data_IF_231215883562
#
_entry.id   IF_231215883562
#
_cell.length_a   1.000
_cell.length_b   1.000
_cell.length_c   1.000
_cell.angle_alpha   90.00
_cell.angle_beta   90.00
_cell.angle_gamma   90.00
#
_symmetry.space_group_name_H-M   'P 1'
#
loop_
_entity.id
_entity.type
_entity.pdbx_description
1 polymer ?
2 water ?
#
# COMPACT_ATOMS: atom_id res chain seq x y z
N UNK A 1 -9.43 41.09 -17.23
CA UNK A 1 -8.05 41.39 -16.77
C UNK A 1 -7.07 40.42 -17.46
N UNK A 2 -5.89 40.23 -16.87
CA UNK A 2 -4.92 39.34 -17.49
C UNK A 2 -5.06 37.87 -17.09
N UNK A 3 -5.26 37.02 -18.09
CA UNK A 3 -5.42 35.58 -17.89
C UNK A 3 -4.31 34.82 -18.62
N UNK A 4 -3.66 33.89 -17.93
CA UNK A 4 -2.57 33.14 -18.55
C UNK A 4 -2.79 31.66 -18.51
N UNK A 5 -2.38 30.98 -19.58
CA UNK A 5 -2.50 29.54 -19.59
C UNK A 5 -1.29 29.07 -18.79
N UNK A 6 -1.41 27.92 -18.14
CA UNK A 6 -0.29 27.39 -17.38
C UNK A 6 0.45 26.29 -18.14
N UNK A 7 1.73 26.14 -17.83
CA UNK A 7 2.57 25.14 -18.48
C UNK A 7 2.16 23.70 -18.14
N UNK A 8 1.74 22.95 -19.16
CA UNK A 8 1.33 21.57 -18.98
C UNK A 8 2.49 20.66 -19.38
N UNK A 9 2.68 19.57 -18.65
CA UNK A 9 3.75 18.62 -18.95
C UNK A 9 3.19 17.21 -19.13
N UNK A 10 3.39 16.60 -20.31
CA UNK A 10 2.87 15.25 -20.54
C UNK A 10 3.49 14.30 -19.48
N UNK A 11 2.65 13.49 -18.86
CA UNK A 11 3.10 12.58 -17.80
C UNK A 11 3.88 11.35 -18.24
N UNK A 12 3.36 10.65 -19.24
CA UNK A 12 4.03 9.43 -19.72
C UNK A 12 5.53 9.57 -19.96
N UNK A 13 5.96 10.58 -20.72
CA UNK A 13 7.40 10.73 -20.97
C UNK A 13 8.22 10.92 -19.68
N UNK A 14 7.66 11.62 -18.72
CA UNK A 14 8.35 11.86 -17.45
C UNK A 14 8.54 10.57 -16.66
N UNK A 15 7.51 9.75 -16.61
CA UNK A 15 7.59 8.50 -15.86
C UNK A 15 8.48 7.49 -16.57
N UNK A 16 8.49 7.53 -17.91
CA UNK A 16 9.29 6.62 -18.71
C UNK A 16 10.75 6.62 -18.24
N UNK A 17 11.31 7.82 -18.10
CA UNK A 17 12.69 7.95 -17.66
C UNK A 17 12.92 7.40 -16.24
N UNK A 18 11.98 7.69 -15.34
CA UNK A 18 12.11 7.21 -13.96
C UNK A 18 12.11 5.70 -13.95
N UNK A 19 11.21 5.13 -14.75
CA UNK A 19 11.06 3.68 -14.85
C UNK A 19 12.34 2.99 -15.33
N UNK A 20 13.00 3.61 -16.32
CA UNK A 20 14.24 3.05 -16.86
C UNK A 20 15.32 3.02 -15.80
N UNK A 21 15.42 4.09 -15.02
CA UNK A 21 16.44 4.18 -13.98
C UNK A 21 16.19 3.15 -12.87
N UNK A 22 14.94 3.03 -12.45
CA UNK A 22 14.57 2.07 -11.39
C UNK A 22 14.76 0.64 -11.86
N UNK A 23 14.48 0.39 -13.13
CA UNK A 23 14.63 -0.95 -13.68
C UNK A 23 16.08 -1.40 -13.48
N UNK A 24 17.02 -0.49 -13.70
CA UNK A 24 18.44 -0.81 -13.53
C UNK A 24 18.80 -0.96 -12.06
N UNK A 25 18.26 -0.07 -11.22
CA UNK A 25 18.55 -0.12 -9.78
C UNK A 25 18.08 -1.43 -9.14
N UNK A 26 16.94 -1.94 -9.57
CA UNK A 26 16.41 -3.18 -8.99
C UNK A 26 16.43 -4.40 -9.90
N UNK A 27 17.31 -4.38 -10.89
CA UNK A 27 17.37 -5.51 -11.82
C UNK A 27 17.77 -6.82 -11.15
N UNK A 28 18.63 -6.76 -10.13
CA UNK A 28 19.03 -7.99 -9.46
C UNK A 28 17.83 -8.60 -8.75
N UNK A 29 17.00 -7.74 -8.18
CA UNK A 29 15.79 -8.23 -7.51
C UNK A 29 14.83 -8.76 -8.58
N UNK A 30 14.94 -8.21 -9.79
CA UNK A 30 14.10 -8.65 -10.88
C UNK A 30 12.72 -8.02 -10.93
N UNK A 31 12.65 -6.71 -10.72
CA UNK A 31 11.37 -6.01 -10.73
C UNK A 31 10.86 -5.76 -12.14
N UNK A 32 9.58 -6.05 -12.36
CA UNK A 32 8.90 -5.85 -13.64
C UNK A 32 7.95 -4.68 -13.46
N UNK A 33 8.22 -3.57 -14.14
CA UNK A 33 7.37 -2.39 -14.03
C UNK A 33 6.62 -2.14 -15.33
N UNK A 34 5.31 -1.94 -15.26
CA UNK A 34 4.52 -1.64 -16.43
C UNK A 34 3.74 -0.33 -16.21
N UNK A 35 3.50 0.41 -17.28
CA UNK A 35 2.78 1.66 -17.19
C UNK A 35 1.76 1.78 -18.33
N UNK A 36 0.54 2.16 -17.99
CA UNK A 36 -0.51 2.33 -18.98
C UNK A 36 -1.10 3.72 -18.74
N UNK A 37 -0.49 4.72 -19.37
CA UNK A 37 -0.92 6.10 -19.24
C UNK A 37 -1.05 6.73 -20.62
N UNK A 38 -2.24 7.21 -20.93
CA UNK A 38 -2.49 7.81 -22.24
C UNK A 38 -1.62 9.04 -22.46
N UNK A 39 -1.28 9.33 -23.73
CA UNK A 39 -0.44 10.51 -24.00
C UNK A 39 -1.12 11.84 -23.65
N UNK A 40 -2.42 11.79 -23.41
CA UNK A 40 -3.20 12.98 -23.07
C UNK A 40 -2.96 13.45 -21.63
N UNK A 41 -2.68 12.51 -20.73
CA UNK A 41 -2.45 12.83 -19.32
C UNK A 41 -1.27 13.79 -19.11
N UNK A 42 -1.52 14.88 -18.42
CA UNK A 42 -0.46 15.84 -18.17
C UNK A 42 -0.49 16.35 -16.74
N UNK A 43 0.57 17.05 -16.38
CA UNK A 43 0.73 17.62 -15.05
C UNK A 43 0.96 19.12 -15.18
N UNK A 44 0.28 19.90 -14.34
CA UNK A 44 0.43 21.34 -14.34
C UNK A 44 1.26 21.77 -13.13
N UNK A 45 2.36 22.48 -13.38
CA UNK A 45 3.20 22.92 -12.27
C UNK A 45 4.68 22.69 -12.54
N UNK A 46 5.50 22.80 -11.51
CA UNK A 46 6.94 22.60 -11.67
C UNK A 46 7.23 21.15 -12.01
N UNK A 47 7.70 20.92 -13.22
CA UNK A 47 8.02 19.56 -13.68
C UNK A 47 8.90 18.80 -12.70
N UNK A 48 9.86 19.50 -12.09
CA UNK A 48 10.78 18.88 -11.13
C UNK A 48 10.06 18.30 -9.92
N UNK A 49 8.98 18.95 -9.51
CA UNK A 49 8.22 18.47 -8.36
C UNK A 49 7.55 17.14 -8.68
N UNK A 50 6.88 17.07 -9.82
CA UNK A 50 6.21 15.82 -10.21
C UNK A 50 7.23 14.70 -10.29
N UNK A 51 8.37 14.98 -10.92
CA UNK A 51 9.42 13.98 -11.04
C UNK A 51 9.98 13.56 -9.68
N UNK A 52 10.10 14.51 -8.76
CA UNK A 52 10.60 14.21 -7.42
C UNK A 52 9.60 13.39 -6.60
N UNK A 53 8.32 13.70 -6.72
CA UNK A 53 7.28 12.97 -5.99
C UNK A 53 7.15 11.54 -6.53
N UNK A 54 7.07 11.43 -7.85
CA UNK A 54 6.91 10.12 -8.46
C UNK A 54 8.16 9.28 -8.32
N UNK A 55 9.32 9.91 -8.32
CA UNK A 55 10.56 9.17 -8.15
C UNK A 55 10.52 8.47 -6.79
N UNK A 56 10.04 9.19 -5.78
CA UNK A 56 9.94 8.65 -4.41
C UNK A 56 8.89 7.53 -4.30
N UNK A 57 7.71 7.75 -4.87
CA UNK A 57 6.65 6.75 -4.80
C UNK A 57 6.99 5.46 -5.58
N UNK A 58 7.62 5.63 -6.74
CA UNK A 58 8.00 4.48 -7.56
C UNK A 58 9.13 3.70 -6.88
N UNK A 59 10.09 4.44 -6.32
CA UNK A 59 11.19 3.77 -5.66
C UNK A 59 10.68 2.95 -4.49
N UNK A 60 9.76 3.53 -3.73
CA UNK A 60 9.17 2.84 -2.60
C UNK A 60 8.44 1.57 -3.07
N UNK A 61 7.71 1.68 -4.18
CA UNK A 61 6.96 0.54 -4.69
C UNK A 61 7.92 -0.59 -5.10
N UNK A 62 9.05 -0.23 -5.68
CA UNK A 62 10.02 -1.24 -6.07
C UNK A 62 10.56 -1.95 -4.83
N UNK A 63 10.78 -1.20 -3.75
CA UNK A 63 11.30 -1.82 -2.53
C UNK A 63 10.32 -2.79 -1.90
N UNK A 64 9.04 -2.44 -1.85
CA UNK A 64 8.06 -3.32 -1.25
C UNK A 64 7.46 -4.39 -2.10
N UNK A 65 7.53 -4.21 -3.41
CA UNK A 65 6.95 -5.21 -4.31
C UNK A 65 7.75 -6.49 -4.22
N UNK A 66 7.17 -7.56 -4.75
CA UNK A 66 7.87 -8.83 -4.82
C UNK A 66 8.54 -8.84 -6.21
N UNK A 67 7.75 -8.59 -7.25
CA UNK A 67 8.31 -8.54 -8.60
C UNK A 67 7.50 -7.67 -9.57
N UNK A 68 6.30 -7.27 -9.17
CA UNK A 68 5.47 -6.44 -10.06
C UNK A 68 5.09 -5.07 -9.52
N UNK A 69 5.13 -4.09 -10.41
CA UNK A 69 4.75 -2.71 -10.12
C UNK A 69 3.98 -2.22 -11.34
N UNK A 70 2.81 -1.64 -11.11
CA UNK A 70 1.98 -1.14 -12.21
C UNK A 70 1.58 0.31 -11.99
N UNK A 71 1.71 1.11 -13.04
CA UNK A 71 1.38 2.52 -12.95
C UNK A 71 0.24 2.87 -13.89
N UNK A 72 -0.69 3.69 -13.40
CA UNK A 72 -1.83 4.13 -14.21
C UNK A 72 -2.17 5.56 -13.78
N UNK A 73 -3.08 6.20 -14.49
CA UNK A 73 -3.43 7.57 -14.14
C UNK A 73 -4.79 8.00 -14.66
N UNK A 74 -5.35 9.02 -14.05
CA UNK A 74 -6.63 9.58 -14.45
C UNK A 74 -6.64 11.05 -14.06
N UNK A 75 -7.36 11.87 -14.83
CA UNK A 75 -7.41 13.29 -14.53
C UNK A 75 -8.85 13.77 -14.35
N UNK A 76 -8.99 14.87 -13.61
CA UNK A 76 -10.27 15.53 -13.39
C UNK A 76 -9.90 17.02 -13.57
N UNK A 77 -10.83 17.79 -14.11
CA UNK A 77 -10.59 19.21 -14.37
C UNK A 77 -9.52 19.83 -13.47
N UNK A 78 -9.62 19.62 -12.16
CA UNK A 78 -8.66 20.22 -11.23
C UNK A 78 -7.66 19.29 -10.52
N UNK A 79 -7.77 17.98 -10.75
CA UNK A 79 -6.84 17.04 -10.12
C UNK A 79 -6.21 16.03 -11.07
N UNK A 80 -5.01 15.60 -10.72
CA UNK A 80 -4.29 14.59 -11.49
C UNK A 80 -4.07 13.41 -10.53
N UNK A 81 -4.56 12.23 -10.90
CA UNK A 81 -4.40 11.05 -10.06
C UNK A 81 -3.42 10.05 -10.69
N UNK A 82 -2.35 9.72 -9.97
CA UNK A 82 -1.38 8.73 -10.45
C UNK A 82 -1.49 7.53 -9.52
N UNK A 83 -1.64 6.34 -10.09
CA UNK A 83 -1.77 5.12 -9.30
C UNK A 83 -0.55 4.21 -9.47
N UNK A 84 0.02 3.79 -8.34
CA UNK A 84 1.20 2.93 -8.34
C UNK A 84 0.88 1.74 -7.44
N UNK A 85 0.73 0.58 -8.07
CA UNK A 85 0.38 -0.65 -7.40
C UNK A 85 1.51 -1.66 -7.42
N UNK A 86 1.59 -2.47 -6.38
CA UNK A 86 2.64 -3.49 -6.30
C UNK A 86 2.08 -4.78 -5.73
N UNK A 87 2.85 -5.86 -5.88
CA UNK A 87 2.44 -7.18 -5.42
C UNK A 87 3.14 -7.55 -4.13
N UNK A 88 3.54 -6.53 -3.38
CA UNK A 88 4.25 -6.82 -2.16
C UNK A 88 3.29 -7.20 -1.04
N UNK A 89 3.72 -6.98 0.23
CA UNK A 89 2.90 -7.28 1.42
C UNK A 89 1.68 -6.37 1.52
N UNK A 90 0.57 -6.87 2.08
CA UNK A 90 -0.63 -6.04 2.24
C UNK A 90 -0.37 -4.76 3.04
N UNK A 91 -1.44 -4.05 3.42
CA UNK A 91 -1.31 -2.84 4.18
C UNK A 91 -2.01 -2.96 5.54
N UNK A 92 -1.63 -2.13 6.52
CA UNK A 92 -2.19 -2.11 7.87
C UNK A 92 -3.69 -2.44 8.00
N UNK A 93 -3.97 -3.71 8.23
CA UNK A 93 -5.31 -4.20 8.40
C UNK A 93 -6.14 -3.29 9.30
N UNK A 108 3.92 -11.21 6.80
CA UNK A 108 4.28 -9.83 6.50
C UNK A 108 3.10 -9.00 6.07
N UNK A 109 3.35 -7.70 6.23
CA UNK A 109 2.50 -6.60 5.87
C UNK A 109 3.55 -5.52 5.93
N UNK A 110 3.37 -4.48 5.14
CA UNK A 110 4.33 -3.39 5.14
C UNK A 110 3.58 -2.11 5.44
N UNK A 111 4.22 -0.96 5.28
CA UNK A 111 3.45 0.24 5.55
C UNK A 111 2.92 0.97 4.33
N UNK A 112 1.81 1.64 4.41
CA UNK A 112 1.48 2.39 3.21
C UNK A 112 2.71 3.27 3.03
N UNK A 113 3.73 2.85 3.74
CA UNK A 113 5.03 3.49 3.88
C UNK A 113 5.01 4.98 3.67
N UNK A 114 4.53 5.63 4.71
CA UNK A 114 4.57 7.03 4.76
C UNK A 114 5.92 7.33 5.36
N UNK A 115 6.56 6.27 5.87
CA UNK A 115 7.87 6.57 6.45
C UNK A 115 8.81 7.15 5.41
N UNK A 116 8.97 6.47 4.30
CA UNK A 116 9.86 7.00 3.28
C UNK A 116 9.14 7.74 2.19
N UNK A 117 7.89 8.16 2.44
CA UNK A 117 7.14 8.92 1.46
C UNK A 117 6.96 10.32 2.01
N UNK A 118 7.78 10.65 2.99
CA UNK A 118 7.69 11.98 3.60
C UNK A 118 7.87 13.07 2.56
N UNK A 119 8.82 12.88 1.64
CA UNK A 119 9.08 13.88 0.61
C UNK A 119 7.90 14.00 -0.34
N UNK A 120 7.37 12.86 -0.78
CA UNK A 120 6.24 12.87 -1.68
C UNK A 120 5.07 13.59 -1.01
N UNK A 121 4.78 13.24 0.25
CA UNK A 121 3.68 13.89 0.97
C UNK A 121 3.88 15.40 1.09
N UNK A 122 5.09 15.82 1.39
CA UNK A 122 5.40 17.24 1.52
C UNK A 122 5.06 17.99 0.23
N UNK A 123 5.64 17.55 -0.88
CA UNK A 123 5.42 18.18 -2.18
C UNK A 123 3.96 18.14 -2.64
N UNK A 124 3.30 17.00 -2.48
CA UNK A 124 1.91 16.89 -2.88
C UNK A 124 1.08 17.88 -2.07
N UNK A 125 1.42 18.04 -0.80
CA UNK A 125 0.72 18.99 0.06
C UNK A 125 0.74 20.39 -0.55
N UNK A 126 1.88 20.76 -1.11
CA UNK A 126 2.04 22.07 -1.76
C UNK A 126 1.00 22.24 -2.86
N UNK A 127 0.83 21.19 -3.67
CA UNK A 127 -0.12 21.21 -4.78
C UNK A 127 -1.55 20.92 -4.35
N UNK A 128 -1.86 21.14 -3.08
CA UNK A 128 -3.22 20.91 -2.57
C UNK A 128 -3.67 19.49 -2.88
N UNK A 129 -2.76 18.54 -2.73
CA UNK A 129 -3.10 17.15 -2.99
C UNK A 129 -2.82 16.28 -1.79
N UNK A 130 -2.90 14.98 -1.98
CA UNK A 130 -2.64 14.03 -0.91
C UNK A 130 -2.26 12.68 -1.45
N UNK A 131 -1.69 11.83 -0.60
CA UNK A 131 -1.29 10.50 -0.97
C UNK A 131 -2.10 9.52 -0.15
N UNK A 132 -2.75 8.58 -0.82
CA UNK A 132 -3.61 7.61 -0.17
C UNK A 132 -3.23 6.17 -0.50
N UNK A 133 -3.27 5.31 0.51
CA UNK A 133 -2.93 3.91 0.36
C UNK A 133 -4.17 3.01 0.44
N UNK A 134 -4.28 2.05 -0.48
CA UNK A 134 -5.40 1.12 -0.50
C UNK A 134 -4.86 -0.22 -0.96
N UNK A 135 -5.73 -1.23 -1.03
CA UNK A 135 -5.32 -2.56 -1.46
C UNK A 135 -5.30 -2.68 -2.98
N UNK A 136 -4.27 -3.35 -3.50
CA UNK A 136 -4.15 -3.57 -4.94
C UNK A 136 -4.57 -4.98 -5.30
N UNK A 137 -5.01 -5.19 -6.55
CA UNK A 137 -5.39 -6.52 -6.99
C UNK A 137 -4.13 -7.39 -7.10
N UNK A 138 -2.98 -6.76 -7.23
CA UNK A 138 -1.73 -7.50 -7.34
C UNK A 138 -1.38 -8.17 -6.01
N UNK A 139 -2.02 -7.70 -4.93
CA UNK A 139 -1.78 -8.28 -3.62
C UNK A 139 -1.16 -7.32 -2.64
N UNK A 140 -0.51 -6.28 -3.16
CA UNK A 140 0.14 -5.32 -2.30
C UNK A 140 -0.62 -4.02 -2.15
N UNK A 141 0.13 -2.93 -2.06
CA UNK A 141 -0.49 -1.63 -1.90
C UNK A 141 -0.79 -0.96 -3.23
N UNK A 142 -1.86 -0.17 -3.22
CA UNK A 142 -2.25 0.61 -4.37
C UNK A 142 -2.11 2.03 -3.83
N UNK A 143 -1.08 2.73 -4.26
CA UNK A 143 -0.86 4.11 -3.82
C UNK A 143 -1.44 5.09 -4.81
N UNK A 144 -2.28 5.99 -4.32
CA UNK A 144 -2.85 7.03 -5.17
C UNK A 144 -2.18 8.34 -4.81
N UNK A 145 -1.54 8.95 -5.79
CA UNK A 145 -0.89 10.23 -5.60
C UNK A 145 -1.77 11.25 -6.28
N UNK A 146 -2.43 12.11 -5.49
CA UNK A 146 -3.30 13.12 -6.07
C UNK A 146 -2.67 14.50 -6.01
N UNK A 147 -2.63 15.17 -7.16
CA UNK A 147 -2.09 16.52 -7.25
C UNK A 147 -3.27 17.47 -7.52
N UNK A 148 -3.39 18.51 -6.71
CA UNK A 148 -4.46 19.47 -6.94
C UNK A 148 -3.97 20.62 -7.79
N UNK A 149 -4.66 21.75 -7.70
CA UNK A 149 -4.28 22.94 -8.46
C UNK A 149 -3.91 22.59 -9.90
N UNK A 150 -4.78 21.87 -10.59
CA UNK A 150 -4.51 21.48 -11.97
C UNK A 150 -5.29 22.26 -13.03
N UNK A 151 -5.93 23.35 -12.64
CA UNK A 151 -6.66 24.14 -13.62
C UNK A 151 -5.60 24.64 -14.60
N UNK A 152 -5.85 24.49 -15.91
CA UNK A 152 -4.91 24.93 -16.95
C UNK A 152 -4.68 26.44 -17.13
N UNK A 153 -5.50 27.27 -16.50
CA UNK A 153 -5.34 28.73 -16.60
C UNK A 153 -5.41 29.43 -15.26
N UNK A 154 -4.99 30.70 -15.23
CA UNK A 154 -5.00 31.49 -14.00
C UNK A 154 -4.65 32.96 -14.26
N UNK A 155 -5.27 33.88 -13.50
CA UNK A 155 -5.06 35.32 -13.64
C UNK A 155 -3.78 35.83 -12.95
N UNK A 156 -3.06 36.73 -13.64
CA UNK A 156 -1.82 37.38 -13.19
C UNK A 156 -1.18 37.78 -14.53
N UNK A 157 -0.06 38.51 -14.58
CA UNK A 157 0.45 38.82 -15.94
C UNK A 157 0.34 37.60 -16.80
N UNK B 6 20.73 -28.72 -9.33
CA UNK B 6 21.91 -29.02 -8.46
C UNK B 6 21.46 -29.59 -7.10
N UNK B 7 20.59 -28.86 -6.41
CA UNK B 7 20.09 -29.31 -5.12
C UNK B 7 18.96 -28.42 -4.63
N UNK B 8 18.56 -28.60 -3.37
CA UNK B 8 17.50 -27.81 -2.78
C UNK B 8 17.70 -27.78 -1.27
N UNK B 9 18.23 -26.66 -0.77
CA UNK B 9 18.47 -26.53 0.66
C UNK B 9 17.30 -25.88 1.40
N UNK B 10 16.62 -26.65 2.26
CA UNK B 10 15.49 -26.09 3.00
C UNK B 10 16.03 -24.90 3.81
N UNK B 11 15.31 -23.79 3.78
CA UNK B 11 15.79 -22.60 4.50
C UNK B 11 15.50 -22.55 6.00
N UNK B 12 14.25 -22.81 6.37
CA UNK B 12 13.84 -22.76 7.78
C UNK B 12 14.86 -23.40 8.74
N UNK B 13 15.27 -24.65 8.46
CA UNK B 13 16.24 -25.33 9.34
C UNK B 13 17.56 -24.58 9.50
N UNK B 14 18.12 -24.11 8.39
CA UNK B 14 19.38 -23.38 8.44
C UNK B 14 19.27 -22.10 9.25
N UNK B 15 18.11 -21.46 9.21
CA UNK B 15 17.91 -20.24 9.97
C UNK B 15 17.77 -20.59 11.46
N UNK B 16 17.07 -21.68 11.76
CA UNK B 16 16.87 -22.13 13.14
C UNK B 16 18.15 -22.15 13.94
N UNK B 17 19.20 -22.70 13.35
CA UNK B 17 20.49 -22.81 14.01
C UNK B 17 21.06 -21.42 14.30
N UNK B 18 20.98 -20.52 13.33
CA UNK B 18 21.49 -19.17 13.52
C UNK B 18 20.71 -18.47 14.62
N UNK B 19 19.39 -18.65 14.58
CA UNK B 19 18.50 -18.03 15.55
C UNK B 19 18.80 -18.45 16.98
N UNK B 20 18.82 -19.75 17.24
CA UNK B 20 19.09 -20.22 18.59
C UNK B 20 20.41 -19.64 19.10
N UNK B 21 21.42 -19.63 18.22
CA UNK B 21 22.73 -19.09 18.58
C UNK B 21 22.68 -17.61 18.95
N UNK B 22 21.94 -16.84 18.16
CA UNK B 22 21.81 -15.41 18.41
C UNK B 22 21.04 -15.12 19.71
N UNK B 23 20.08 -15.99 20.03
CA UNK B 23 19.30 -15.81 21.27
C UNK B 23 20.22 -15.83 22.48
N UNK B 24 21.32 -16.55 22.37
CA UNK B 24 22.29 -16.64 23.46
C UNK B 24 23.15 -15.38 23.54
N UNK B 25 23.67 -14.97 22.38
CA UNK B 25 24.51 -13.79 22.29
C UNK B 25 23.82 -12.55 22.82
N UNK B 26 22.53 -12.43 22.52
CA UNK B 26 21.76 -11.25 22.90
C UNK B 26 20.66 -11.50 23.93
N UNK B 27 20.76 -12.58 24.68
CA UNK B 27 19.74 -12.89 25.67
C UNK B 27 19.64 -11.82 26.76
N UNK B 28 20.76 -11.17 27.07
CA UNK B 28 20.78 -10.14 28.09
C UNK B 28 20.04 -8.89 27.61
N UNK B 29 20.20 -8.56 26.33
CA UNK B 29 19.53 -7.40 25.75
C UNK B 29 18.02 -7.67 25.71
N UNK B 30 17.64 -8.94 25.68
CA UNK B 30 16.23 -9.28 25.65
C UNK B 30 15.67 -9.39 24.25
N UNK B 31 16.52 -9.71 23.29
CA UNK B 31 16.09 -9.84 21.90
C UNK B 31 15.24 -11.07 21.65
N UNK B 32 14.08 -10.84 21.05
CA UNK B 32 13.15 -11.92 20.71
C UNK B 32 13.15 -12.07 19.19
N UNK B 33 13.73 -13.15 18.69
CA UNK B 33 13.78 -13.40 17.25
C UNK B 33 12.65 -14.33 16.86
N UNK B 34 11.84 -13.90 15.90
CA UNK B 34 10.69 -14.67 15.45
C UNK B 34 10.82 -15.03 13.97
N UNK B 35 10.41 -16.25 13.63
CA UNK B 35 10.49 -16.67 12.24
C UNK B 35 9.25 -17.42 11.82
N UNK B 36 8.75 -17.09 10.63
CA UNK B 36 7.58 -17.74 10.08
C UNK B 36 7.80 -17.92 8.59
N UNK B 37 8.36 -19.08 8.23
CA UNK B 37 8.66 -19.43 6.85
C UNK B 37 8.26 -20.88 6.59
N UNK B 38 7.54 -21.09 5.49
CA UNK B 38 7.08 -22.43 5.11
C UNK B 38 8.23 -23.42 4.88
N UNK B 39 7.97 -24.71 5.12
CA UNK B 39 8.97 -25.78 4.94
C UNK B 39 9.44 -25.94 3.50
N UNK B 40 8.63 -25.45 2.55
CA UNK B 40 8.96 -25.57 1.14
C UNK B 40 10.01 -24.56 0.66
N UNK B 41 10.13 -23.44 1.37
CA UNK B 41 11.11 -22.43 0.97
C UNK B 41 12.50 -23.04 0.92
N UNK B 42 13.14 -22.96 -0.25
CA UNK B 42 14.46 -23.54 -0.42
C UNK B 42 15.48 -22.57 -1.03
N UNK B 43 16.74 -22.93 -0.91
CA UNK B 43 17.84 -22.14 -1.44
C UNK B 43 18.69 -22.98 -2.38
N UNK B 44 19.05 -22.40 -3.52
CA UNK B 44 19.87 -23.09 -4.52
C UNK B 44 21.26 -22.46 -4.53
N UNK B 45 22.28 -23.27 -4.21
CA UNK B 45 23.64 -22.78 -4.19
C UNK B 45 24.46 -23.44 -3.10
N UNK B 46 25.60 -22.85 -2.76
CA UNK B 46 26.44 -23.40 -1.71
C UNK B 46 25.84 -23.02 -0.35
N UNK B 47 25.35 -24.02 0.37
CA UNK B 47 24.72 -23.82 1.65
C UNK B 47 25.46 -22.86 2.57
N UNK B 48 26.78 -22.98 2.63
CA UNK B 48 27.58 -22.10 3.47
C UNK B 48 27.45 -20.63 3.10
N UNK B 49 27.21 -20.34 1.82
CA UNK B 49 27.06 -18.95 1.39
C UNK B 49 25.79 -18.34 2.00
N UNK B 50 24.73 -19.12 2.05
CA UNK B 50 23.46 -18.66 2.60
C UNK B 50 23.55 -18.40 4.11
N UNK B 51 24.16 -19.33 4.83
CA UNK B 51 24.27 -19.17 6.27
C UNK B 51 25.17 -17.99 6.60
N UNK B 52 26.22 -17.80 5.81
CA UNK B 52 27.13 -16.70 6.05
C UNK B 52 26.45 -15.35 5.81
N UNK B 53 25.60 -15.29 4.80
CA UNK B 53 24.90 -14.06 4.49
C UNK B 53 23.87 -13.77 5.57
N UNK B 54 23.00 -14.74 5.84
CA UNK B 54 21.95 -14.55 6.85
C UNK B 54 22.53 -14.38 8.24
N UNK B 55 23.68 -14.97 8.50
CA UNK B 55 24.29 -14.82 9.81
C UNK B 55 24.64 -13.35 9.99
N UNK B 56 25.20 -12.76 8.94
CA UNK B 56 25.59 -11.35 8.96
C UNK B 56 24.37 -10.43 9.07
N UNK B 57 23.32 -10.71 8.30
CA UNK B 57 22.11 -9.88 8.33
C UNK B 57 21.32 -10.00 9.63
N UNK B 58 21.19 -11.22 10.15
CA UNK B 58 20.46 -11.43 11.39
C UNK B 58 21.22 -10.81 12.56
N UNK B 59 22.55 -10.89 12.53
CA UNK B 59 23.33 -10.29 13.62
C UNK B 59 23.16 -8.79 13.59
N UNK B 60 23.16 -8.23 12.39
CA UNK B 60 23.00 -6.80 12.22
C UNK B 60 21.65 -6.38 12.77
N UNK B 61 20.62 -7.19 12.48
CA UNK B 61 19.28 -6.89 12.96
C UNK B 61 19.22 -6.94 14.50
N UNK B 62 19.84 -7.94 15.10
CA UNK B 62 19.82 -8.05 16.56
C UNK B 62 20.51 -6.84 17.18
N UNK B 63 21.59 -6.38 16.55
CA UNK B 63 22.31 -5.23 17.07
C UNK B 63 21.49 -3.95 17.07
N UNK B 64 20.77 -3.71 15.99
CA UNK B 64 19.97 -2.48 15.86
C UNK B 64 18.56 -2.53 16.45
N UNK B 65 18.02 -3.73 16.59
CA UNK B 65 16.66 -3.84 17.13
C UNK B 65 16.60 -3.37 18.58
N UNK B 66 15.39 -3.15 19.06
CA UNK B 66 15.22 -2.76 20.45
C UNK B 66 14.94 -4.05 21.19
N UNK B 67 13.92 -4.76 20.74
CA UNK B 67 13.54 -6.01 21.39
C UNK B 67 13.06 -7.10 20.42
N UNK B 68 12.66 -6.71 19.20
CA UNK B 68 12.16 -7.70 18.25
C UNK B 68 12.80 -7.75 16.87
N UNK B 69 12.92 -8.97 16.35
CA UNK B 69 13.45 -9.23 15.02
C UNK B 69 12.52 -10.30 14.44
N UNK B 70 11.98 -10.06 13.24
CA UNK B 70 11.09 -11.01 12.60
C UNK B 70 11.63 -11.39 11.23
N UNK B 71 11.54 -12.68 10.90
CA UNK B 71 12.06 -13.19 9.63
C UNK B 71 10.98 -13.89 8.81
N UNK B 72 10.91 -13.56 7.52
CA UNK B 72 9.93 -14.18 6.62
C UNK B 72 10.61 -14.38 5.27
N UNK B 73 9.94 -15.06 4.34
CA UNK B 73 10.54 -15.28 3.02
C UNK B 73 9.51 -15.54 1.93
N UNK B 74 9.92 -15.32 0.69
CA UNK B 74 9.08 -15.54 -0.47
C UNK B 74 10.00 -15.96 -1.61
N UNK B 75 9.48 -16.79 -2.50
CA UNK B 75 10.26 -17.25 -3.64
C UNK B 75 9.63 -16.83 -4.95
N UNK B 76 10.47 -16.65 -5.96
CA UNK B 76 10.03 -16.30 -7.31
C UNK B 76 10.80 -17.23 -8.22
N UNK B 77 10.37 -17.31 -9.47
CA UNK B 77 11.02 -18.19 -10.44
C UNK B 77 12.53 -18.30 -10.26
N UNK B 78 13.22 -17.17 -10.39
CA UNK B 78 14.67 -17.17 -10.30
C UNK B 78 15.24 -16.51 -9.03
N UNK B 79 14.38 -16.14 -8.08
CA UNK B 79 14.87 -15.48 -6.86
C UNK B 79 14.32 -16.00 -5.54
N UNK B 80 15.13 -15.85 -4.49
CA UNK B 80 14.74 -16.21 -3.13
C UNK B 80 14.84 -14.89 -2.36
N UNK B 81 13.75 -14.50 -1.72
CA UNK B 81 13.71 -13.26 -0.97
C UNK B 81 13.56 -13.54 0.53
N UNK B 82 14.54 -13.10 1.32
CA UNK B 82 14.45 -13.26 2.77
C UNK B 82 14.28 -11.86 3.37
N UNK B 83 13.29 -11.72 4.24
CA UNK B 83 13.03 -10.44 4.88
C UNK B 83 13.35 -10.50 6.36
N UNK B 84 14.11 -9.50 6.82
CA UNK B 84 14.49 -9.41 8.23
C UNK B 84 14.09 -8.02 8.69
N UNK B 85 13.15 -7.98 9.62
CA UNK B 85 12.65 -6.72 10.16
C UNK B 85 12.96 -6.57 11.65
N UNK B 86 13.19 -5.34 12.08
CA UNK B 86 13.48 -5.09 13.49
C UNK B 86 12.76 -3.83 13.94
N UNK B 87 12.69 -3.61 15.25
CA UNK B 87 12.03 -2.45 15.83
C UNK B 87 13.02 -1.41 16.31
N UNK B 88 14.20 -1.36 15.70
CA UNK B 88 15.18 -0.37 16.11
C UNK B 88 14.86 0.96 15.46
N UNK B 89 15.84 1.87 15.38
CA UNK B 89 15.57 3.17 14.76
C UNK B 89 15.32 2.99 13.27
N UNK B 90 14.78 4.03 12.64
CA UNK B 90 14.49 3.95 11.22
C UNK B 90 15.74 4.16 10.40
N UNK B 91 15.61 3.97 9.09
CA UNK B 91 16.74 4.17 8.19
C UNK B 91 16.62 5.58 7.64
N UNK B 92 17.73 6.13 7.13
CA UNK B 92 17.65 7.49 6.59
C UNK B 92 17.03 7.55 5.20
N UNK B 93 16.41 8.68 4.90
CA UNK B 93 15.81 8.91 3.59
C UNK B 93 16.21 10.28 3.07
N UNK B 94 16.78 10.32 1.86
CA UNK B 94 17.19 11.59 1.26
C UNK B 94 15.96 12.48 1.13
N UNK B 95 16.14 13.79 1.36
CA UNK B 95 15.01 14.71 1.29
C UNK B 95 15.33 16.09 0.70
N UNK B 96 14.38 16.61 -0.08
CA UNK B 96 14.44 17.93 -0.71
C UNK B 96 12.95 18.28 -0.56
N UNK B 97 12.31 18.82 -1.60
CA UNK B 97 10.87 19.14 -1.56
C UNK B 97 10.41 20.25 -2.50
N UNK B 108 18.59 9.84 15.54
CA UNK B 108 17.23 9.30 15.48
C UNK B 108 17.13 8.14 14.45
N UNK B 109 18.25 7.80 13.82
CA UNK B 109 18.24 6.77 12.75
C UNK B 109 19.51 5.95 12.70
N UNK B 110 19.51 4.90 11.88
CA UNK B 110 20.67 4.02 11.74
C UNK B 110 20.94 3.73 10.23
N UNK B 111 22.07 3.09 9.88
CA UNK B 111 22.46 2.75 8.51
C UNK B 111 21.92 1.36 8.19
N UNK B 112 21.09 1.27 7.16
CA UNK B 112 20.56 -0.02 6.77
C UNK B 112 21.39 -0.34 5.59
N UNK B 113 22.58 0.25 5.62
CA UNK B 113 23.53 0.24 4.50
C UNK B 113 25.00 0.09 4.92
N UNK B 114 25.26 0.41 6.19
CA UNK B 114 26.61 0.41 6.74
C UNK B 114 27.59 -0.63 6.26
N UNK B 115 28.86 -0.41 6.58
CA UNK B 115 29.92 -1.34 6.22
C UNK B 115 29.69 -2.66 6.95
N UNK B 116 28.74 -2.62 7.86
CA UNK B 116 28.43 -3.81 8.65
C UNK B 116 27.90 -4.96 7.82
N UNK B 117 27.25 -4.66 6.69
CA UNK B 117 26.71 -5.70 5.82
C UNK B 117 27.59 -5.96 4.60
N UNK B 118 28.87 -5.62 4.72
CA UNK B 118 29.81 -5.81 3.62
C UNK B 118 29.83 -7.26 3.12
N UNK B 119 29.95 -8.21 4.05
CA UNK B 119 30.00 -9.61 3.69
C UNK B 119 28.74 -10.08 2.99
N UNK B 120 27.59 -9.82 3.59
CA UNK B 120 26.33 -10.25 2.98
C UNK B 120 26.19 -9.67 1.58
N UNK B 121 26.56 -8.40 1.43
CA UNK B 121 26.47 -7.72 0.14
C UNK B 121 27.38 -8.38 -0.89
N UNK B 122 28.63 -8.65 -0.52
CA UNK B 122 29.56 -9.29 -1.44
C UNK B 122 29.06 -10.65 -1.90
N UNK B 123 28.60 -11.49 -0.97
CA UNK B 123 28.12 -12.81 -1.35
C UNK B 123 26.82 -12.76 -2.17
N UNK B 124 25.86 -11.95 -1.76
CA UNK B 124 24.61 -11.87 -2.51
C UNK B 124 24.86 -11.38 -3.95
N UNK B 125 25.80 -10.45 -4.08
CA UNK B 125 26.14 -9.89 -5.40
C UNK B 125 26.60 -11.02 -6.32
N UNK B 126 27.34 -11.96 -5.75
CA UNK B 126 27.86 -13.10 -6.49
C UNK B 126 26.72 -13.97 -7.03
N UNK B 127 25.58 -13.97 -6.34
CA UNK B 127 24.44 -14.74 -6.79
C UNK B 127 23.48 -13.88 -7.59
N UNK B 128 24.01 -12.83 -8.23
CA UNK B 128 23.22 -11.92 -9.03
C UNK B 128 22.03 -11.36 -8.25
N UNK B 129 22.25 -11.11 -6.96
CA UNK B 129 21.19 -10.57 -6.13
C UNK B 129 21.64 -9.27 -5.51
N UNK B 130 20.85 -8.79 -4.54
CA UNK B 130 21.18 -7.53 -3.87
C UNK B 130 20.45 -7.47 -2.54
N UNK B 131 20.82 -6.50 -1.70
CA UNK B 131 20.19 -6.32 -0.41
C UNK B 131 19.59 -4.92 -0.39
N UNK B 132 18.32 -4.84 -0.02
CA UNK B 132 17.61 -3.57 0.01
C UNK B 132 17.04 -3.26 1.40
N UNK B 133 17.20 -2.00 1.80
CA UNK B 133 16.71 -1.54 3.09
C UNK B 133 15.47 -0.66 2.92
N UNK B 134 14.40 -0.99 3.65
CA UNK B 134 13.16 -0.22 3.61
C UNK B 134 12.68 -0.09 5.06
N UNK B 135 11.50 0.51 5.26
CA UNK B 135 10.98 0.69 6.62
C UNK B 135 10.03 -0.42 7.04
N UNK B 136 10.20 -0.90 8.26
CA UNK B 136 9.36 -1.97 8.78
C UNK B 136 8.23 -1.44 9.65
N UNK B 137 7.11 -2.16 9.66
CA UNK B 137 5.96 -1.79 10.49
C UNK B 137 6.37 -1.87 11.96
N UNK B 138 7.45 -2.60 12.22
CA UNK B 138 7.95 -2.74 13.58
C UNK B 138 8.58 -1.44 14.06
N UNK B 139 8.91 -0.58 13.11
CA UNK B 139 9.51 0.70 13.44
C UNK B 139 10.94 0.86 12.96
N UNK B 140 11.65 -0.25 12.83
CA UNK B 140 13.04 -0.20 12.38
C UNK B 140 13.14 -0.42 10.88
N UNK B 141 14.16 -1.16 10.44
CA UNK B 141 14.26 -1.40 9.01
C UNK B 141 13.76 -2.76 8.66
N UNK B 142 13.46 -2.86 7.39
CA UNK B 142 12.97 -4.06 6.78
C UNK B 142 14.06 -4.31 5.75
N UNK B 143 14.85 -5.35 5.97
CA UNK B 143 15.93 -5.68 5.05
C UNK B 143 15.45 -6.80 4.16
N UNK B 144 15.65 -6.65 2.86
CA UNK B 144 15.26 -7.68 1.90
C UNK B 144 16.54 -8.23 1.29
N UNK B 145 16.80 -9.51 1.52
CA UNK B 145 17.98 -10.15 0.96
C UNK B 145 17.46 -10.95 -0.22
N UNK B 146 17.95 -10.67 -1.41
CA UNK B 146 17.51 -11.39 -2.59
C UNK B 146 18.65 -12.12 -3.27
N UNK B 147 18.51 -13.44 -3.39
CA UNK B 147 19.52 -14.26 -4.08
C UNK B 147 18.95 -14.57 -5.45
N UNK B 148 19.78 -14.44 -6.48
CA UNK B 148 19.33 -14.76 -7.82
C UNK B 148 19.86 -16.15 -8.14
N UNK B 149 19.94 -16.50 -9.42
CA UNK B 149 20.46 -17.80 -9.83
C UNK B 149 19.79 -18.96 -9.09
N UNK B 150 18.50 -18.83 -8.81
CA UNK B 150 17.78 -19.88 -8.11
C UNK B 150 17.11 -20.86 -9.08
N UNK B 151 16.87 -20.39 -10.29
CA UNK B 151 16.23 -21.19 -11.34
C UNK B 151 17.13 -22.35 -11.78
N UNK C 6 -35.08 -5.19 20.36
CA UNK C 6 -34.22 -4.10 19.83
C UNK C 6 -35.05 -2.87 19.41
N UNK C 7 -34.43 -1.70 19.38
CA UNK C 7 -35.10 -0.44 19.03
C UNK C 7 -34.66 0.09 17.65
N UNK C 8 -35.52 0.86 16.99
CA UNK C 8 -35.20 1.41 15.68
C UNK C 8 -34.18 2.54 15.74
N UNK C 9 -33.63 2.88 14.57
CA UNK C 9 -32.64 3.95 14.43
C UNK C 9 -32.70 4.57 13.05
N UNK C 10 -33.17 5.82 12.94
CA UNK C 10 -33.20 6.44 11.60
C UNK C 10 -31.79 6.35 10.99
N UNK C 11 -31.68 5.77 9.79
CA UNK C 11 -30.36 5.59 9.16
C UNK C 11 -29.67 6.87 8.71
N UNK C 12 -30.38 7.73 7.99
CA UNK C 12 -29.77 8.97 7.49
C UNK C 12 -29.00 9.71 8.58
N UNK C 13 -29.66 10.05 9.70
CA UNK C 13 -28.98 10.76 10.79
C UNK C 13 -27.70 10.07 11.28
N UNK C 14 -27.64 8.75 11.18
CA UNK C 14 -26.47 8.01 11.63
C UNK C 14 -25.25 8.12 10.72
N UNK C 15 -25.47 8.46 9.46
CA UNK C 15 -24.39 8.57 8.48
C UNK C 15 -23.84 9.98 8.29
N UNK C 16 -24.61 10.99 8.69
CA UNK C 16 -24.22 12.38 8.54
C UNK C 16 -22.84 12.67 9.09
N UNK C 17 -22.61 12.21 10.32
CA UNK C 17 -21.34 12.44 11.00
C UNK C 17 -20.19 11.84 10.20
N UNK C 18 -20.33 10.58 9.82
CA UNK C 18 -19.29 9.87 9.07
C UNK C 18 -18.98 10.56 7.75
N UNK C 19 -20.01 11.04 7.07
CA UNK C 19 -19.85 11.72 5.79
C UNK C 19 -19.11 13.04 5.99
N UNK C 20 -19.51 13.78 7.01
CA UNK C 20 -18.89 15.06 7.31
C UNK C 20 -17.39 14.88 7.52
N UNK C 21 -17.04 13.83 8.27
CA UNK C 21 -15.66 13.53 8.57
C UNK C 21 -14.83 13.13 7.34
N UNK C 22 -15.39 12.23 6.53
CA UNK C 22 -14.70 11.77 5.33
C UNK C 22 -14.51 12.92 4.33
N UNK C 23 -15.49 13.81 4.24
CA UNK C 23 -15.38 14.95 3.35
C UNK C 23 -14.13 15.77 3.67
N UNK C 24 -13.74 15.75 4.95
CA UNK C 24 -12.56 16.49 5.38
C UNK C 24 -11.29 15.70 5.16
N UNK C 25 -11.33 14.40 5.44
CA UNK C 25 -10.15 13.57 5.26
C UNK C 25 -9.73 13.55 3.79
N UNK C 26 -10.72 13.49 2.91
CA UNK C 26 -10.43 13.46 1.48
C UNK C 26 -10.71 14.77 0.77
N UNK C 27 -10.66 15.86 1.55
CA UNK C 27 -10.89 17.20 1.01
C UNK C 27 -9.92 17.52 -0.12
N UNK C 28 -8.64 17.19 0.08
CA UNK C 28 -7.61 17.46 -0.93
C UNK C 28 -7.90 16.75 -2.24
N UNK C 29 -8.22 15.47 -2.15
CA UNK C 29 -8.53 14.67 -3.32
C UNK C 29 -9.77 15.23 -4.02
N UNK C 30 -10.64 15.87 -3.26
CA UNK C 30 -11.84 16.47 -3.82
C UNK C 30 -13.05 15.57 -3.87
N UNK C 31 -13.08 14.55 -3.01
CA UNK C 31 -14.20 13.62 -2.99
C UNK C 31 -15.51 14.30 -2.62
N UNK C 32 -16.57 13.93 -3.33
CA UNK C 32 -17.88 14.46 -3.01
C UNK C 32 -18.81 13.31 -2.70
N UNK C 33 -19.22 13.26 -1.45
CA UNK C 33 -20.10 12.19 -1.00
C UNK C 33 -21.54 12.69 -0.96
N UNK C 34 -22.44 11.97 -1.62
CA UNK C 34 -23.84 12.35 -1.62
C UNK C 34 -24.63 11.18 -1.04
N UNK C 35 -25.73 11.47 -0.37
CA UNK C 35 -26.55 10.44 0.25
C UNK C 35 -28.01 10.73 -0.02
N UNK C 36 -28.73 9.72 -0.47
CA UNK C 36 -30.13 9.87 -0.73
C UNK C 36 -30.83 8.67 -0.12
N UNK C 37 -31.16 8.83 1.16
CA UNK C 37 -31.80 7.79 1.94
C UNK C 37 -33.03 8.36 2.65
N UNK C 38 -34.18 7.77 2.39
CA UNK C 38 -35.43 8.19 3.01
C UNK C 38 -35.33 8.20 4.53
N UNK C 39 -35.93 9.20 5.19
CA UNK C 39 -35.88 9.27 6.65
C UNK C 39 -36.55 8.06 7.28
N UNK C 40 -37.42 7.40 6.51
CA UNK C 40 -38.15 6.23 6.98
C UNK C 40 -37.25 5.01 7.06
N UNK C 41 -36.12 5.03 6.36
CA UNK C 41 -35.21 3.90 6.41
C UNK C 41 -34.53 3.91 7.77
N UNK C 42 -34.61 2.81 8.49
CA UNK C 42 -34.01 2.72 9.82
C UNK C 42 -33.22 1.44 10.04
N UNK C 43 -32.48 1.40 11.14
CA UNK C 43 -31.67 0.24 11.48
C UNK C 43 -32.01 -0.24 12.88
N UNK C 44 -32.00 -1.55 13.08
CA UNK C 44 -32.30 -2.12 14.37
C UNK C 44 -31.11 -2.99 14.75
N UNK C 45 -30.62 -2.79 15.97
CA UNK C 45 -29.47 -3.52 16.46
C UNK C 45 -28.57 -2.47 17.05
N UNK C 46 -27.38 -2.86 17.51
CA UNK C 46 -26.45 -1.91 18.08
C UNK C 46 -26.07 -0.77 17.12
N UNK C 47 -26.35 0.47 17.52
CA UNK C 47 -26.07 1.67 16.73
C UNK C 47 -24.61 1.83 16.30
N UNK C 48 -23.69 1.53 17.21
CA UNK C 48 -22.26 1.63 16.92
C UNK C 48 -21.78 0.57 15.94
N UNK C 49 -22.51 -0.54 15.85
CA UNK C 49 -22.13 -1.61 14.93
C UNK C 49 -22.32 -1.12 13.49
N UNK C 50 -23.46 -0.46 13.27
CA UNK C 50 -23.79 0.07 11.95
C UNK C 50 -22.78 1.13 11.53
N UNK C 51 -22.43 2.01 12.47
CA UNK C 51 -21.49 3.07 12.19
C UNK C 51 -20.09 2.53 11.87
N UNK C 52 -19.70 1.42 12.50
CA UNK C 52 -18.38 0.84 12.24
C UNK C 52 -18.30 0.17 10.88
N UNK C 53 -19.36 -0.56 10.51
CA UNK C 53 -19.40 -1.21 9.20
C UNK C 53 -19.39 -0.15 8.10
N UNK C 54 -20.31 0.79 8.18
CA UNK C 54 -20.40 1.84 7.17
C UNK C 54 -19.18 2.74 7.16
N UNK C 55 -18.51 2.86 8.31
CA UNK C 55 -17.31 3.67 8.36
C UNK C 55 -16.26 3.06 7.46
N UNK C 56 -16.13 1.73 7.53
CA UNK C 56 -15.18 0.98 6.72
C UNK C 56 -15.56 0.99 5.24
N UNK C 57 -16.85 0.76 4.96
CA UNK C 57 -17.31 0.74 3.59
C UNK C 57 -17.21 2.11 2.90
N UNK C 58 -17.64 3.16 3.59
CA UNK C 58 -17.57 4.48 3.00
C UNK C 58 -16.13 4.94 2.79
N UNK C 59 -15.24 4.64 3.74
CA UNK C 59 -13.85 5.05 3.58
C UNK C 59 -13.24 4.30 2.39
N UNK C 60 -13.57 3.02 2.30
CA UNK C 60 -13.10 2.17 1.21
C UNK C 60 -13.48 2.82 -0.12
N UNK C 61 -14.73 3.28 -0.22
CA UNK C 61 -15.22 3.91 -1.44
C UNK C 61 -14.50 5.22 -1.72
N UNK C 62 -14.23 6.00 -0.68
CA UNK C 62 -13.52 7.27 -0.85
C UNK C 62 -12.12 7.02 -1.39
N UNK C 63 -11.53 5.90 -1.00
CA UNK C 63 -10.20 5.54 -1.44
C UNK C 63 -10.15 5.12 -2.91
N UNK C 64 -11.14 4.36 -3.35
CA UNK C 64 -11.15 3.89 -4.73
C UNK C 64 -11.81 4.80 -5.76
N UNK C 65 -12.63 5.73 -5.29
CA UNK C 65 -13.32 6.64 -6.21
C UNK C 65 -12.36 7.64 -6.84
N UNK C 66 -12.82 8.30 -7.89
CA UNK C 66 -12.03 9.31 -8.55
C UNK C 66 -12.51 10.61 -7.91
N UNK C 67 -13.83 10.79 -7.85
CA UNK C 67 -14.38 12.00 -7.26
C UNK C 67 -15.80 11.89 -6.70
N UNK C 68 -16.53 10.82 -7.02
CA UNK C 68 -17.89 10.68 -6.52
C UNK C 68 -18.18 9.39 -5.77
N UNK C 69 -18.99 9.51 -4.72
CA UNK C 69 -19.43 8.38 -3.93
C UNK C 69 -20.90 8.68 -3.63
N UNK C 70 -21.78 7.75 -3.95
CA UNK C 70 -23.21 7.91 -3.73
C UNK C 70 -23.70 6.82 -2.80
N UNK C 71 -24.57 7.21 -1.87
CA UNK C 71 -25.11 6.30 -0.90
C UNK C 71 -26.63 6.20 -1.00
N UNK C 72 -27.17 5.00 -0.98
CA UNK C 72 -28.62 4.83 -1.03
C UNK C 72 -28.99 3.65 -0.15
N UNK C 73 -30.29 3.40 0.02
CA UNK C 73 -30.75 2.30 0.87
C UNK C 73 -32.16 1.81 0.55
N UNK C 74 -32.45 0.59 0.97
CA UNK C 74 -33.75 -0.03 0.80
C UNK C 74 -33.93 -0.97 1.98
N UNK C 75 -35.16 -1.18 2.41
CA UNK C 75 -35.42 -2.08 3.54
C UNK C 75 -36.31 -3.21 3.08
N UNK C 76 -36.13 -4.38 3.68
CA UNK C 76 -36.96 -5.54 3.37
C UNK C 76 -37.48 -6.02 4.73
N UNK C 77 -38.30 -7.06 4.71
CA UNK C 77 -38.87 -7.60 5.93
C UNK C 77 -37.83 -7.79 7.03
N UNK C 78 -36.82 -8.59 6.75
CA UNK C 78 -35.79 -8.86 7.74
C UNK C 78 -34.41 -8.34 7.35
N UNK C 79 -34.34 -7.53 6.30
CA UNK C 79 -33.03 -7.00 5.89
C UNK C 79 -32.95 -5.51 5.60
N UNK C 80 -31.79 -4.94 5.90
CA UNK C 80 -31.51 -3.53 5.64
C UNK C 80 -30.44 -3.56 4.56
N UNK C 81 -30.68 -2.86 3.46
CA UNK C 81 -29.74 -2.82 2.36
C UNK C 81 -29.17 -1.43 2.16
N UNK C 82 -27.87 -1.28 2.36
CA UNK C 82 -27.24 0.02 2.16
C UNK C 82 -26.36 -0.12 0.91
N UNK C 83 -26.49 0.82 -0.03
CA UNK C 83 -25.70 0.76 -1.26
C UNK C 83 -24.71 1.91 -1.33
N UNK C 84 -23.47 1.59 -1.66
CA UNK C 84 -22.42 2.59 -1.75
C UNK C 84 -21.75 2.43 -3.11
N UNK C 85 -21.85 3.45 -3.95
CA UNK C 85 -21.27 3.39 -5.29
C UNK C 85 -20.24 4.45 -5.51
N UNK C 86 -19.24 4.12 -6.32
CA UNK C 86 -18.17 5.05 -6.59
C UNK C 86 -17.84 5.07 -8.06
N UNK C 87 -17.12 6.11 -8.48
CA UNK C 87 -16.75 6.28 -9.88
C UNK C 87 -15.30 5.93 -10.11
N UNK C 88 -14.79 4.97 -9.35
CA UNK C 88 -13.42 4.57 -9.53
C UNK C 88 -13.31 3.47 -10.55
N UNK C 89 -12.17 2.76 -10.59
CA UNK C 89 -12.02 1.66 -11.56
C UNK C 89 -13.04 0.56 -11.30
N UNK C 90 -13.33 -0.23 -12.33
CA UNK C 90 -14.29 -1.31 -12.19
C UNK C 90 -13.76 -2.47 -11.39
N UNK C 91 -14.65 -3.38 -11.02
CA UNK C 91 -14.24 -4.57 -10.28
C UNK C 91 -13.90 -5.67 -11.27
N UNK C 92 -13.00 -6.58 -10.90
CA UNK C 92 -12.62 -7.68 -11.79
C UNK C 92 -13.73 -8.67 -12.08
N UNK C 93 -13.73 -9.22 -13.30
CA UNK C 93 -14.73 -10.20 -13.71
C UNK C 93 -14.06 -11.37 -14.42
N UNK C 108 -6.63 -0.25 -15.13
CA UNK C 108 -6.99 -0.48 -13.75
C UNK C 108 -8.32 -1.17 -13.56
N UNK C 109 -8.39 -1.82 -12.42
CA UNK C 109 -9.54 -2.49 -11.87
C UNK C 109 -9.07 -2.54 -10.44
N UNK C 110 -10.00 -2.64 -9.50
CA UNK C 110 -9.59 -2.67 -8.11
C UNK C 110 -10.19 -3.85 -7.42
N UNK C 111 -9.95 -3.97 -6.11
CA UNK C 111 -10.51 -5.09 -5.35
C UNK C 111 -11.98 -4.81 -5.06
N UNK C 112 -12.86 -5.78 -5.33
CA UNK C 112 -14.27 -5.60 -5.05
C UNK C 112 -14.38 -5.96 -3.59
N UNK C 113 -13.57 -6.95 -3.21
CA UNK C 113 -13.51 -7.46 -1.84
C UNK C 113 -12.06 -7.59 -1.41
N UNK C 114 -11.43 -6.46 -1.09
CA UNK C 114 -10.04 -6.49 -0.64
C UNK C 114 -10.03 -6.84 0.83
N UNK C 115 -8.85 -7.01 1.42
CA UNK C 115 -8.75 -7.31 2.83
C UNK C 115 -9.17 -6.04 3.56
N UNK C 116 -9.33 -4.96 2.80
CA UNK C 116 -9.71 -3.68 3.36
C UNK C 116 -11.09 -3.66 3.99
N UNK C 117 -11.97 -4.55 3.56
CA UNK C 117 -13.32 -4.61 4.11
C UNK C 117 -13.50 -5.75 5.10
N UNK C 118 -12.40 -6.24 5.66
CA UNK C 118 -12.45 -7.34 6.63
C UNK C 118 -13.40 -7.00 7.77
N UNK C 119 -13.20 -5.83 8.36
CA UNK C 119 -14.04 -5.39 9.47
C UNK C 119 -15.52 -5.40 9.11
N UNK C 120 -15.86 -4.72 8.02
CA UNK C 120 -17.26 -4.67 7.60
C UNK C 120 -17.81 -6.08 7.42
N UNK C 121 -17.03 -6.97 6.81
CA UNK C 121 -17.49 -8.34 6.59
C UNK C 121 -17.88 -9.12 7.84
N UNK C 122 -17.16 -8.93 8.94
CA UNK C 122 -17.45 -9.65 10.18
C UNK C 122 -18.70 -9.18 10.87
N UNK C 123 -18.72 -7.88 11.20
CA UNK C 123 -19.87 -7.31 11.87
C UNK C 123 -21.11 -7.68 11.07
N UNK C 124 -21.03 -7.58 9.74
CA UNK C 124 -22.17 -7.92 8.89
C UNK C 124 -22.49 -9.39 9.07
N UNK C 125 -21.45 -10.22 9.05
CA UNK C 125 -21.61 -11.66 9.24
C UNK C 125 -22.38 -11.92 10.54
N UNK C 126 -22.10 -11.10 11.55
CA UNK C 126 -22.75 -11.26 12.85
C UNK C 126 -24.24 -10.94 12.82
N UNK C 127 -24.66 -10.11 11.87
CA UNK C 127 -26.07 -9.76 11.76
C UNK C 127 -26.75 -10.62 10.69
N UNK C 128 -26.16 -11.77 10.40
CA UNK C 128 -26.70 -12.68 9.38
C UNK C 128 -26.81 -11.96 8.04
N UNK C 129 -25.84 -11.10 7.77
CA UNK C 129 -25.86 -10.36 6.52
C UNK C 129 -24.61 -10.64 5.71
N UNK C 130 -24.40 -9.87 4.65
CA UNK C 130 -23.22 -10.06 3.82
C UNK C 130 -22.98 -8.79 3.02
N UNK C 131 -21.80 -8.71 2.42
CA UNK C 131 -21.44 -7.55 1.60
C UNK C 131 -21.18 -8.08 0.20
N UNK C 132 -21.78 -7.44 -0.80
CA UNK C 132 -21.65 -7.88 -2.17
C UNK C 132 -21.12 -6.78 -3.09
N UNK C 133 -20.17 -7.12 -3.96
CA UNK C 133 -19.61 -6.14 -4.88
C UNK C 133 -20.18 -6.32 -6.29
N UNK C 134 -20.61 -5.23 -6.91
CA UNK C 134 -21.13 -5.29 -8.27
C UNK C 134 -20.67 -4.03 -9.00
N UNK C 135 -21.06 -3.89 -10.26
CA UNK C 135 -20.66 -2.73 -11.04
C UNK C 135 -21.67 -1.60 -10.86
N UNK C 136 -21.16 -0.38 -10.81
CA UNK C 136 -21.99 0.80 -10.64
C UNK C 136 -22.05 1.58 -11.94
N UNK C 137 -23.14 2.32 -12.14
CA UNK C 137 -23.31 3.14 -13.33
C UNK C 137 -22.31 4.29 -13.28
N UNK C 138 -21.85 4.60 -12.07
CA UNK C 138 -20.87 5.66 -11.89
C UNK C 138 -19.57 5.26 -12.56
N UNK C 139 -19.34 3.97 -12.71
CA UNK C 139 -18.13 3.49 -13.34
C UNK C 139 -17.30 2.58 -12.46
N UNK C 140 -17.41 2.77 -11.15
CA UNK C 140 -16.65 1.95 -10.23
C UNK C 140 -17.47 0.81 -9.68
N UNK C 141 -17.38 0.63 -8.38
CA UNK C 141 -18.09 -0.45 -7.72
C UNK C 141 -19.36 -0.01 -7.02
N UNK C 142 -20.29 -0.96 -6.93
CA UNK C 142 -21.55 -0.77 -6.24
C UNK C 142 -21.45 -1.79 -5.12
N UNK C 143 -21.22 -1.31 -3.91
CA UNK C 143 -21.12 -2.19 -2.77
C UNK C 143 -22.48 -2.25 -2.07
N UNK C 144 -22.98 -3.45 -1.86
CA UNK C 144 -24.26 -3.62 -1.17
C UNK C 144 -23.97 -4.21 0.19
N UNK C 145 -24.33 -3.47 1.23
CA UNK C 145 -24.14 -3.91 2.61
C UNK C 145 -25.49 -4.39 3.13
N UNK C 146 -25.62 -5.68 3.42
CA UNK C 146 -26.88 -6.21 3.90
C UNK C 146 -26.88 -6.64 5.36
N UNK C 147 -27.68 -5.98 6.18
CA UNK C 147 -27.79 -6.34 7.59
C UNK C 147 -29.03 -7.19 7.75
N UNK C 148 -28.89 -8.37 8.36
CA UNK C 148 -30.03 -9.24 8.59
C UNK C 148 -30.57 -9.00 9.99
N UNK C 149 -31.40 -9.92 10.48
CA UNK C 149 -32.00 -9.81 11.81
C UNK C 149 -32.63 -8.44 12.10
N UNK C 150 -33.38 -7.92 11.14
CA UNK C 150 -34.03 -6.63 11.31
C UNK C 150 -35.46 -6.81 11.80
N UNK C 151 -35.72 -7.95 12.43
CA UNK C 151 -37.04 -8.28 12.97
C UNK C 151 -38.01 -8.71 11.87
#
# INVERSE_FOLDING_TARGET
SVLLSRELHPVAPLLDNLISALNKVYQRKGVNISMDISPEISFVGEQNDFVEVMGNVLDNACKYCLEFVEISARQTDDHLHIFVEDDGPGIPHSKRSLVFDRGQRADTLRPGQGVGLAVAREITEQYAGQIIASDSLLGGARMEVVFGRQHPTQKEE
SVLLSRELHPVAPLLDNLISALNKVYQRKGVNISMDISPEISFVGEQNDFVEVMGNVLDNACKYCLEFVEISARQTDDHLHIFVEDDGPGIPHSKRSLVFDRGQRADTLRPGQGVGLAVAREITEQYAGQIIASDSLLGGARMEVVFGRQHPTQKEE
SVLLSRELHPVAPLLDNLISALNKVYQRKGVNISMDISPEISFVGEQNDFVEVMGNVLDNACKYCLEFVEISARQTDDHLHIFVEDDGPGIPHSKRSLVFDRGQRADTLRPGQGVGLAVAREITEQYAGQIIASDSLLGGARMEVVFGRQHPTQKEE
#
